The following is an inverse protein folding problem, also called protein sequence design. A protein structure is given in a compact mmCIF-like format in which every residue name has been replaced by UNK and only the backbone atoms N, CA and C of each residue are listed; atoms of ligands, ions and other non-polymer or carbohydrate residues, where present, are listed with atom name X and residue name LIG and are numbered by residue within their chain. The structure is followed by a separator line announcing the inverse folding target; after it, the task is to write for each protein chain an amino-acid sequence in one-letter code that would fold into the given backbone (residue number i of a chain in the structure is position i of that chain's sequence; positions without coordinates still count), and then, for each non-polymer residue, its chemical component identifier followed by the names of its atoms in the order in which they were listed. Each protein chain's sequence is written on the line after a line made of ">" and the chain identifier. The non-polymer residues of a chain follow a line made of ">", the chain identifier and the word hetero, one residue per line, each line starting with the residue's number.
data_IF_809744951809
#
_entry.id   IF_809744951809
#
_cell.length_a   1.000
_cell.length_b   1.000
_cell.length_c   1.000
_cell.angle_alpha   90.00
_cell.angle_beta   90.00
_cell.angle_gamma   90.00
#
_symmetry.space_group_name_H-M   'P 1'
#
loop_
_entity.id
_entity.type
_entity.pdbx_description
1 polymer ?
#
# COMPACT_ATOMS: atom_id res chain seq x y z
N UNK A 1 44.30 -10.93 20.72
CA UNK A 1 45.85 -10.55 19.53
C UNK A 1 45.69 -9.50 19.45
N UNK A 2 46.32 -8.22 19.42
CA UNK A 2 47.66 -7.89 19.84
C UNK A 2 47.97 -6.17 20.10
N UNK A 3 48.31 -5.57 21.05
CA UNK A 3 49.37 -5.06 21.52
C UNK A 3 49.91 -4.38 20.56
N UNK A 4 51.21 -3.14 20.80
CA UNK A 4 52.38 -2.80 20.55
C UNK A 4 52.44 -1.07 20.03
N UNK A 5 52.04 -0.10 20.43
CA UNK A 5 54.06 -0.28 21.24
C UNK A 5 54.28 0.88 22.19
N UNK A 6 54.99 2.09 22.87
CA UNK A 6 55.87 2.28 23.46
C UNK A 6 56.39 3.55 23.59
N UNK A 7 56.03 4.55 24.90
CA UNK A 7 57.29 4.89 25.79
C UNK A 7 57.37 6.16 24.81
N UNK A 8 57.91 7.30 25.84
CA UNK A 8 59.16 7.51 27.22
C UNK A 8 58.95 7.92 28.05
N UNK A 9 59.70 7.31 29.21
CA UNK A 9 59.96 8.15 30.31
C UNK A 9 61.15 8.86 30.80
N UNK A 10 61.93 9.43 31.16
CA UNK A 10 61.65 9.58 33.08
C UNK A 10 62.68 10.99 33.02
N UNK A 11 62.79 11.93 34.60
CA UNK A 11 62.81 11.78 35.39
C UNK A 11 62.24 12.77 36.82
N UNK A 12 62.68 12.41 37.93
CA UNK A 12 63.01 11.82 38.82
C UNK A 12 64.48 12.83 39.62
N UNK A 13 64.10 13.46 40.52
CA UNK A 13 63.95 12.79 41.77
C UNK A 13 63.65 14.30 42.81
N UNK A 14 63.39 13.77 44.34
CA UNK A 14 62.96 14.46 45.45
C UNK A 14 64.67 14.92 46.26
N UNK A 15 64.01 15.81 47.05
CA UNK A 15 64.82 15.66 48.73
C UNK A 15 65.54 17.80 48.75
N UNK A 16 65.59 18.06 49.66
CA UNK A 16 65.11 17.82 51.33
C UNK A 16 65.58 19.42 52.19
N UNK A 17 65.09 19.54 53.21
CA UNK A 17 65.15 20.76 54.19
C UNK A 17 65.09 21.73 54.20
N UNK A 18 65.23 22.93 55.10
CA UNK A 18 64.95 22.61 56.67
C UNK A 18 65.72 23.40 57.27
N UNK A 19 65.18 24.45 57.94
CA UNK A 19 65.29 25.80 59.03
C UNK A 19 66.12 26.88 58.65
N UNK A 20 65.70 28.35 58.24
CA UNK A 20 65.83 28.53 60.08
C UNK A 20 67.14 29.66 60.59
N UNK A 21 66.87 30.77 60.90
CA UNK A 21 67.89 31.38 61.75
C UNK A 21 67.90 32.95 61.82
N UNK A 22 67.00 33.67 62.28
CA UNK A 22 66.95 34.60 63.60
C UNK A 22 68.39 36.03 62.88
N UNK A 23 67.70 37.06 63.28
CA UNK A 23 67.96 37.26 64.62
C UNK A 23 67.35 38.74 64.82
N UNK A 24 66.80 39.26 66.40
CA UNK A 24 66.42 40.82 66.60
C UNK A 24 67.68 41.39 67.16
N UNK A 25 67.55 42.86 67.17
CA UNK A 25 67.33 43.68 68.44
C UNK A 25 66.78 44.85 68.26
N UNK A 26 65.81 44.93 69.28
CA UNK A 26 65.46 46.64 70.12
C UNK A 26 65.12 47.85 69.22
N UNK A 27 64.96 48.71 69.94
CA UNK A 27 63.47 49.54 69.94
C UNK A 27 63.39 50.83 69.96
N UNK A 28 61.71 51.36 70.04
CA UNK A 28 61.56 53.15 69.85
C UNK A 28 61.62 54.10 69.14
N UNK A 29 59.95 54.17 68.44
CA UNK A 29 59.04 55.58 68.14
C UNK A 29 59.85 56.89 67.44
N UNK A 30 59.06 57.39 66.27
CA UNK A 30 57.30 57.37 66.80
C UNK A 30 56.72 58.16 65.60
N UNK A 31 55.25 57.58 65.61
CA UNK A 31 54.11 58.26 64.74
C UNK A 31 54.51 59.35 63.96
N UNK A 32 54.36 59.33 62.54
CA UNK A 32 53.99 60.08 61.65
C UNK A 32 53.10 59.75 60.89
N UNK A 33 52.09 60.59 60.94
CA UNK A 33 50.37 60.00 59.85
C UNK A 33 50.90 60.39 58.81
N UNK A 34 51.02 60.13 57.69
CA UNK A 34 50.71 60.80 56.36
C UNK A 34 49.08 59.97 55.94
N UNK A 35 48.43 61.75 54.98
CA UNK A 35 47.35 61.38 54.52
C UNK A 35 46.93 60.68 53.35
N UNK A 36 46.08 59.70 53.27
CA UNK A 36 44.81 59.55 51.87
C UNK A 36 45.55 59.71 50.85
N UNK A 37 45.49 57.79 50.47
CA UNK A 37 45.11 57.93 49.20
C UNK A 37 43.61 56.92 49.34
N UNK A 38 42.74 57.52 48.82
CA UNK A 38 41.29 56.74 48.87
C UNK A 38 41.48 55.60 47.84
N UNK A 39 41.56 54.50 48.15
CA UNK A 39 41.39 53.36 47.83
C UNK A 39 39.94 53.13 47.92
N UNK A 40 39.20 53.26 47.02
CA UNK A 40 37.42 53.46 46.37
C UNK A 40 37.22 51.99 46.17
N UNK A 41 36.95 51.59 47.61
CA UNK A 41 36.65 50.29 47.65
C UNK A 41 35.09 49.59 47.27
N UNK A 42 35.36 49.48 46.14
CA UNK A 42 34.32 48.65 45.12
C UNK A 42 33.47 47.28 45.93
N UNK A 43 32.35 47.53 46.41
CA UNK A 43 31.97 46.28 46.95
C UNK A 43 31.98 44.99 46.37
N UNK A 44 33.32 44.16 46.53
CA UNK A 44 33.66 43.11 45.44
C UNK A 44 32.43 42.01 46.14
N UNK A 45 31.86 42.37 47.04
CA UNK A 45 30.87 41.26 47.74
C UNK A 45 29.47 41.38 46.97
N UNK A 46 29.21 42.29 46.69
CA UNK A 46 28.17 42.35 46.06
C UNK A 46 27.97 41.63 44.70
N UNK A 47 29.13 42.32 44.15
CA UNK A 47 29.27 41.41 42.38
C UNK A 47 29.58 39.94 42.40
N UNK A 48 29.94 39.28 43.35
CA UNK A 48 29.68 37.65 43.56
C UNK A 48 28.06 37.35 43.88
N UNK A 49 27.59 37.54 44.46
CA UNK A 49 26.06 37.40 44.68
C UNK A 49 25.11 37.99 43.13
N UNK A 50 25.85 38.64 42.83
CA UNK A 50 24.99 39.70 41.34
C UNK A 50 25.27 38.80 40.69
N UNK A 51 26.17 38.12 40.28
CA UNK A 51 26.94 37.20 39.17
C UNK A 51 26.09 35.62 39.73
N UNK A 52 26.08 35.02 40.88
CA UNK A 52 25.28 34.21 41.29
C UNK A 52 23.97 34.09 40.70
N UNK A 53 23.34 35.50 40.80
CA UNK A 53 21.95 35.63 40.47
C UNK A 53 21.40 35.35 39.03
N UNK A 54 22.40 36.38 38.38
CA UNK A 54 22.51 36.03 37.06
C UNK A 54 22.76 34.39 35.84
N UNK A 55 23.70 33.96 36.99
CA UNK A 55 23.84 32.26 36.47
C UNK A 55 22.72 31.98 36.73
N UNK A 56 21.89 31.77 37.94
CA UNK A 56 20.95 30.94 38.07
C UNK A 56 19.69 31.45 37.08
N UNK A 57 19.07 33.09 37.09
CA UNK A 57 18.26 33.53 35.66
C UNK A 57 18.44 32.65 34.37
N UNK A 58 19.90 33.25 34.11
CA UNK A 58 20.00 32.07 33.03
C UNK A 58 19.84 31.00 32.86
N UNK A 59 19.96 30.01 33.68
CA UNK A 59 19.79 28.80 33.94
C UNK A 59 18.42 28.34 33.72
N UNK A 60 17.39 29.35 34.81
CA UNK A 60 15.78 28.82 34.43
C UNK A 60 15.67 29.59 33.25
N UNK A 61 15.80 30.52 32.49
CA UNK A 61 15.77 30.71 31.15
C UNK A 61 16.04 29.47 29.92
N UNK A 62 16.96 28.59 29.75
CA UNK A 62 17.46 27.61 29.44
C UNK A 62 16.36 26.49 29.64
N UNK A 63 16.32 26.39 30.99
CA UNK A 63 15.25 25.15 31.18
C UNK A 63 13.84 25.51 30.45
N UNK A 64 13.24 26.76 30.61
CA UNK A 64 12.15 27.33 29.92
C UNK A 64 12.01 26.74 28.43
N UNK A 65 13.10 27.36 27.95
CA UNK A 65 13.44 26.94 26.17
C UNK A 65 13.18 25.46 26.60
N UNK A 66 13.66 25.08 27.08
CA UNK A 66 13.68 23.37 26.83
C UNK A 66 12.59 22.76 27.29
N UNK A 67 12.27 22.61 28.26
CA UNK A 67 10.22 22.76 28.52
C UNK A 67 9.29 23.55 27.20
N UNK A 68 9.61 24.89 26.75
CA UNK A 68 9.02 24.97 25.51
C UNK A 68 8.82 23.86 24.16
N UNK A 69 10.29 23.45 24.05
CA UNK A 69 10.34 23.05 22.75
C UNK A 69 9.92 21.48 23.06
N UNK A 70 10.53 20.91 24.45
CA UNK A 70 9.19 19.91 24.24
C UNK A 70 8.43 19.55 24.76
N UNK A 71 7.90 20.40 24.98
CA UNK A 71 5.91 20.69 25.01
C UNK A 71 5.97 21.13 23.59
N UNK A 72 6.05 21.71 22.72
CA UNK A 72 5.74 21.61 21.49
C UNK A 72 6.04 20.14 20.55
N UNK A 73 7.32 19.70 20.74
CA UNK A 73 7.31 17.84 20.43
C UNK A 73 6.24 17.22 21.08
N UNK A 74 6.10 17.27 22.03
CA UNK A 74 5.16 17.02 22.93
C UNK A 74 3.12 16.80 21.94
N UNK A 75 3.31 18.31 21.75
CA UNK A 75 2.02 18.59 21.11
C UNK A 75 1.88 18.15 19.15
N UNK A 76 3.71 18.27 18.65
CA UNK A 76 3.25 17.46 17.27
C UNK A 76 3.24 16.09 17.29
N UNK A 77 3.90 15.18 18.53
CA UNK A 77 3.68 13.94 18.63
C UNK A 77 1.90 13.70 18.90
N UNK A 78 1.09 14.07 19.48
CA UNK A 78 -0.21 13.79 19.62
C UNK A 78 -0.96 13.90 18.26
N UNK A 79 -0.77 15.10 17.45
CA UNK A 79 -1.52 15.05 16.09
C UNK A 79 -1.44 13.89 14.97
N UNK A 80 0.14 12.92 15.36
CA UNK A 80 0.50 12.16 14.22
C UNK A 80 0.32 10.47 15.31
N UNK A 81 -0.19 10.38 16.31
CA UNK A 81 -0.59 9.48 17.70
C UNK A 81 -1.63 9.34 17.44
N UNK A 82 -1.80 7.65 17.10
CA UNK A 82 -3.27 6.88 17.09
C UNK A 82 -4.42 7.35 18.04
N UNK A 83 -5.38 7.20 18.13
CA UNK A 83 -6.61 7.33 19.37
C UNK A 83 -5.81 6.10 20.55
N UNK A 84 -5.49 6.30 21.11
CA UNK A 84 -5.02 5.65 22.61
C UNK A 84 -6.71 4.90 23.70
N UNK A 85 -7.49 4.77 22.82
CA UNK A 85 -8.42 3.98 23.30
C UNK A 85 -8.80 2.71 23.43
N UNK A 86 -9.08 1.70 24.11
CA UNK A 86 -9.33 0.95 23.39
C UNK A 86 -9.75 0.55 21.74
N UNK A 87 -9.65 -0.46 21.68
CA UNK A 87 -9.87 -1.28 19.75
C UNK A 87 -11.41 -1.53 19.91
N UNK A 88 -12.03 -0.97 19.03
CA UNK A 88 -13.79 -0.91 19.12
C UNK A 88 -13.54 -2.39 18.41
N UNK A 89 -12.74 -2.67 17.29
CA UNK A 89 -12.14 -3.61 16.59
C UNK A 89 -11.64 -4.56 16.97
N UNK A 90 -11.89 -5.84 17.69
CA UNK A 90 -11.43 -7.08 17.79
C UNK A 90 -10.66 -8.10 16.62
N UNK A 91 -9.87 -8.66 17.19
CA UNK A 91 -8.80 -9.61 16.56
C UNK A 91 -10.18 -11.21 15.42
N UNK A 92 -10.85 -10.65 15.89
CA UNK A 92 -11.57 -12.01 15.86
C UNK A 92 -12.75 -11.25 14.07
N UNK A 93 -13.26 -10.21 14.75
CA UNK A 93 -13.57 -9.00 13.66
C UNK A 93 -12.72 -8.78 12.41
N UNK A 94 -11.35 -8.93 12.35
CA UNK A 94 -10.30 -8.91 11.28
C UNK A 94 -10.31 -10.18 10.77
N UNK A 95 -10.36 -11.30 11.67
CA UNK A 95 -10.54 -12.76 10.91
C UNK A 95 -11.77 -13.37 10.39
N UNK A 96 -12.08 -12.27 10.64
CA UNK A 96 -13.82 -12.67 9.64
C UNK A 96 -13.46 -13.49 8.07
N UNK A 97 -13.62 -14.27 7.76
CA UNK A 97 -13.43 -15.10 6.94
C UNK A 97 -14.36 -14.86 5.89
N UNK A 98 -15.64 -14.87 5.92
CA UNK A 98 -16.50 -14.53 4.85
C UNK A 98 -16.76 -13.21 4.69
N UNK A 99 -16.09 -12.21 5.22
CA UNK A 99 -15.43 -11.14 4.29
C UNK A 99 -14.33 -11.04 4.13
N UNK A 100 -13.49 -12.05 3.60
CA UNK A 100 -12.08 -12.09 3.55
C UNK A 100 -12.37 -11.61 1.77
N UNK A 101 -12.71 -12.21 1.45
CA UNK A 101 -12.77 -11.50 -0.22
C UNK A 101 -13.51 -10.90 -0.54
N UNK A 102 -14.00 -10.07 -1.11
CA UNK A 102 -14.95 -9.26 -1.87
C UNK A 102 -14.99 -7.84 -2.92
N UNK A 103 -15.49 -7.42 -3.46
CA UNK A 103 -15.38 -6.44 -4.38
C UNK A 103 -15.11 -5.03 -3.74
N UNK A 104 -14.00 -5.09 -3.12
CA UNK A 104 -13.62 -3.82 -1.80
C UNK A 104 -12.80 -2.94 -2.68
N UNK A 105 -12.74 -2.83 -4.30
CA UNK A 105 -12.01 -1.87 -4.80
C UNK A 105 -12.94 -0.60 -5.43
N UNK A 106 -13.70 0.17 -4.98
CA UNK A 106 -15.28 1.16 -5.25
C UNK A 106 -14.70 1.51 -6.59
N UNK A 107 -13.48 2.22 -6.33
CA UNK A 107 -12.54 2.81 -7.32
C UNK A 107 -13.22 2.71 -9.35
N UNK A 108 -12.26 0.94 -8.79
CA UNK A 108 -12.73 0.35 -10.16
C UNK A 108 -14.32 0.06 -10.95
N UNK A 109 -14.93 -0.47 -11.99
CA UNK A 109 -15.41 -0.87 -12.71
C UNK A 109 -16.34 -2.03 -12.09
N UNK A 110 -15.10 -2.99 -12.06
CA UNK A 110 -14.82 -3.96 -11.00
C UNK A 110 -13.36 -4.21 -10.67
N UNK A 111 -13.54 -5.47 -9.53
CA UNK A 111 -12.60 -5.36 -8.79
C UNK A 111 -12.20 -5.81 -7.47
N UNK A 112 -11.75 -6.97 -7.25
CA UNK A 112 -11.48 -8.02 -5.82
C UNK A 112 -10.29 -7.99 -5.41
N UNK A 113 -10.51 -7.83 -4.00
CA UNK A 113 -9.41 -7.65 -3.12
C UNK A 113 -9.60 -8.40 -1.97
N UNK A 114 -8.66 -8.62 -1.15
CA UNK A 114 -8.77 -9.11 0.84
C UNK A 114 -8.92 -7.90 0.95
N UNK A 115 -9.08 -8.73 2.53
CA UNK A 115 -8.97 -7.63 3.18
C UNK A 115 -7.61 -7.38 4.40
N UNK A 116 -6.35 -7.98 3.89
CA UNK A 116 -5.44 -8.23 4.36
C UNK A 116 -4.30 -7.39 3.30
N UNK A 117 -3.44 -6.79 4.34
CA UNK A 117 -2.59 -5.88 4.32
C UNK A 117 -1.47 -6.77 2.56
N UNK A 118 -0.98 -6.05 1.74
CA UNK A 118 -0.74 -6.65 0.62
C UNK A 118 -1.19 -7.93 0.06
N UNK A 119 -2.60 -7.21 -0.18
CA UNK A 119 -3.40 -8.21 -0.84
C UNK A 119 -2.85 -8.70 -2.24
N UNK A 120 -3.76 -9.34 -2.75
CA UNK A 120 -3.77 -9.74 -4.43
C UNK A 120 -4.83 -9.10 -4.72
N UNK A 121 -4.43 -8.31 -6.10
CA UNK A 121 -6.13 -7.51 -6.42
C UNK A 121 -6.17 -8.37 -7.89
N UNK A 122 -7.49 -7.81 -8.10
CA UNK A 122 -8.10 -8.33 -9.28
C UNK A 122 -8.99 -7.53 -9.53
N UNK A 123 -8.83 -7.33 -11.15
CA UNK A 123 -9.74 -6.41 -11.59
C UNK A 123 -10.21 -6.35 -12.83
N UNK A 124 -11.02 -6.06 -13.77
CA UNK A 124 -11.73 -6.33 -15.04
C UNK A 124 -11.22 -5.16 -16.08
N UNK A 125 -11.11 -4.79 -16.91
CA UNK A 125 -10.71 -3.84 -17.83
C UNK A 125 -11.24 -4.15 -19.09
N UNK A 126 -11.85 -3.03 -20.26
CA UNK A 126 -12.62 -3.74 -21.41
C UNK A 126 -11.85 -2.38 -22.27
N UNK A 127 -11.58 -2.96 -23.74
CA UNK A 127 -11.94 -1.50 -24.36
C UNK A 127 -13.09 -1.93 -26.02
N UNK A 128 -13.70 -0.91 -25.85
CA UNK A 128 -14.63 -1.26 -27.43
C UNK A 128 -14.00 -0.64 -28.73
N UNK A 129 -13.41 -1.37 -29.68
CA UNK A 129 -12.93 -0.62 -30.61
C UNK A 129 -13.89 0.13 -31.20
N UNK A 130 -15.33 -0.22 -31.62
CA UNK A 130 -16.20 0.37 -31.97
C UNK A 130 -16.20 2.05 -31.31
N UNK A 131 -16.19 2.31 -30.20
CA UNK A 131 -15.99 3.78 -29.57
C UNK A 131 -14.60 4.55 -29.63
N UNK A 132 -13.60 3.81 -30.52
CA UNK A 132 -11.99 4.41 -30.87
C UNK A 132 -12.44 5.75 -31.71
N UNK A 133 -11.52 7.10 -30.90
CA UNK A 133 -11.31 7.86 -31.34
C UNK A 133 -10.32 8.73 -31.73
N UNK A 134 -9.75 9.55 -32.40
CA UNK A 134 -8.51 9.97 -33.18
C UNK A 134 -7.23 9.60 -32.00
N UNK A 135 -6.67 8.18 -31.99
CA UNK A 135 -6.10 7.83 -31.95
C UNK A 135 -5.55 7.46 -29.85
N UNK A 136 -6.49 7.46 -29.92
CA UNK A 136 -6.82 7.31 -28.31
C UNK A 136 -7.41 5.92 -27.82
N UNK A 137 -7.08 4.89 -27.32
CA UNK A 137 -8.01 3.36 -27.03
C UNK A 137 -9.04 3.66 -25.72
N UNK A 138 -10.01 3.37 -25.95
CA UNK A 138 -11.20 4.10 -24.82
C UNK A 138 -10.78 2.33 -23.73
N UNK A 139 -9.72 2.48 -23.27
CA UNK A 139 -9.50 1.53 -21.92
C UNK A 139 -10.07 1.83 -20.69
N UNK A 140 -11.40 0.98 -20.42
CA UNK A 140 -12.60 1.44 -19.30
C UNK A 140 -11.70 0.81 -18.11
N UNK A 141 -11.70 1.15 -17.28
CA UNK A 141 -10.89 1.10 -16.05
C UNK A 141 -11.47 0.86 -14.40
N UNK A 142 -11.32 2.59 -14.24
CA UNK A 142 -11.65 3.19 -12.91
C UNK A 142 -13.10 3.81 -13.85
N UNK A 143 -13.99 3.83 -12.47
CA UNK A 143 -15.34 4.15 -12.69
C UNK A 143 -14.84 6.43 -12.86
N UNK A 144 -14.85 6.54 -14.54
CA UNK A 144 -14.98 7.97 -14.70
C UNK A 144 -15.85 8.40 -15.04
N UNK A 145 -16.14 9.58 -14.76
CA UNK A 145 -17.48 9.96 -15.36
C UNK A 145 -17.51 10.82 -16.75
N UNK A 146 -16.22 10.90 -17.23
CA UNK A 146 -15.95 11.22 -18.41
C UNK A 146 -16.20 10.17 -19.79
N UNK A 147 -16.25 8.58 -19.41
CA UNK A 147 -16.09 7.44 -20.25
C UNK A 147 -17.41 7.71 -20.57
N UNK A 148 -18.68 8.62 -19.87
CA UNK A 148 -20.25 8.72 -20.72
C UNK A 148 -20.62 6.83 -20.85
N UNK A 149 -20.75 6.00 -20.12
CA UNK A 149 -21.55 4.52 -19.47
C UNK A 149 -22.99 5.23 -19.35
N UNK A 150 -23.78 4.90 -20.45
CA UNK A 150 -25.31 5.01 -20.22
C UNK A 150 -25.63 4.36 -18.90
N UNK A 151 -25.01 3.46 -18.16
CA UNK A 151 -25.44 2.66 -17.04
C UNK A 151 -24.69 1.89 -16.19
N UNK A 152 -24.04 2.08 -14.62
CA UNK A 152 -23.40 0.99 -14.29
C UNK A 152 -23.56 0.85 -12.92
N UNK A 153 -24.05 0.24 -12.02
CA UNK A 153 -24.11 -0.37 -10.91
C UNK A 153 -24.43 -1.65 -10.50
N UNK A 154 -24.19 -2.36 -9.40
CA UNK A 154 -24.88 -3.39 -9.17
C UNK A 154 -26.67 -3.48 -8.74
N UNK A 155 -26.99 -4.13 -9.67
CA UNK A 155 -28.23 -4.81 -9.28
C UNK A 155 -28.80 -5.58 -7.93
N UNK A 156 -28.06 -6.56 -7.94
CA UNK A 156 -28.13 -7.34 -6.59
C UNK A 156 -26.92 -7.43 -5.69
N UNK A 157 -26.84 -7.18 -4.47
CA UNK A 157 -25.52 -7.48 -3.85
C UNK A 157 -25.97 -7.84 -2.83
N UNK A 158 -24.93 -8.48 -1.74
CA UNK A 158 -25.28 -9.00 -0.49
C UNK A 158 -24.45 -8.53 0.30
N UNK A 159 -22.86 -7.96 0.14
CA UNK A 159 -22.36 -7.11 0.50
C UNK A 159 -21.09 -8.69 0.95
N UNK A 160 -21.38 -10.01 0.54
CA UNK A 160 -20.60 -10.88 0.95
C UNK A 160 -20.26 -11.96 0.05
N UNK A 161 -21.30 -12.83 -0.14
CA UNK A 161 -21.81 -14.25 -1.37
C UNK A 161 -21.42 -13.99 -2.69
N UNK A 162 -22.36 -12.86 -2.90
CA UNK A 162 -22.63 -12.83 -3.93
C UNK A 162 -22.70 -11.26 -4.79
N UNK A 163 -22.59 -10.83 -6.16
CA UNK A 163 -23.52 -9.60 -6.55
C UNK A 163 -23.22 -10.06 -7.91
N UNK A 164 -24.15 -8.82 -8.63
CA UNK A 164 -24.51 -9.10 -10.16
C UNK A 164 -24.72 -7.49 -10.78
N UNK A 165 -23.70 -7.56 -11.59
CA UNK A 165 -23.76 -5.83 -11.69
C UNK A 165 -24.01 -5.73 -13.00
N UNK A 166 -24.27 -4.81 -13.75
CA UNK A 166 -24.78 -4.43 -15.46
C UNK A 166 -23.99 -2.95 -15.26
N UNK A 167 -23.17 -3.02 -16.38
CA UNK A 167 -22.55 -2.04 -17.26
C UNK A 167 -22.90 -2.01 -18.51
N UNK A 168 -23.26 -0.40 -19.41
CA UNK A 168 -24.06 -0.65 -20.59
C UNK A 168 -22.81 0.63 -20.92
N UNK A 169 -22.08 0.18 -21.75
CA UNK A 169 -21.51 0.81 -22.97
C UNK A 169 -21.03 1.20 -24.04
N UNK A 170 -21.75 2.19 -24.42
CA UNK A 170 -22.42 2.50 -25.90
C UNK A 170 -23.12 1.44 -26.79
N UNK A 171 -22.79 0.35 -27.80
CA UNK A 171 -23.45 -0.64 -28.33
C UNK A 171 -23.32 -1.93 -27.20
N UNK A 172 -22.36 -2.17 -25.96
CA UNK A 172 -21.77 -3.38 -25.67
C UNK A 172 -22.76 -3.15 -24.20
N UNK A 173 -23.14 -4.12 -23.77
CA UNK A 173 -23.91 -4.64 -22.20
C UNK A 173 -22.88 -5.82 -22.19
N UNK A 174 -22.40 -5.21 -20.58
CA UNK A 174 -21.08 -6.13 -19.20
C UNK A 174 -22.16 -6.39 -19.12
N UNK A 175 -22.55 -7.56 -18.39
CA UNK A 175 -22.65 -8.08 -17.32
C UNK A 175 -21.83 -9.42 -16.24
N UNK A 176 -21.14 -8.03 -15.27
CA UNK A 176 -20.29 -8.77 -13.92
C UNK A 176 -20.88 -9.64 -13.33
N UNK A 177 -20.83 -10.70 -12.74
CA UNK A 177 -21.22 -11.50 -11.60
C UNK A 177 -20.39 -12.35 -11.20
N UNK A 178 -20.42 -12.32 -9.63
CA UNK A 178 -19.71 -12.93 -8.79
C UNK A 178 -20.15 -13.66 -7.88
N UNK A 179 -19.56 -15.16 -7.18
CA UNK A 179 -20.09 -15.83 -6.81
C UNK A 179 -19.03 -16.76 -5.84
N UNK A 180 -19.01 -16.52 -4.79
CA UNK A 180 -17.89 -17.45 -3.37
C UNK A 180 -18.62 -18.75 -3.41
N UNK A 181 -17.90 -19.60 -3.48
CA UNK A 181 -18.22 -21.49 -3.89
C UNK A 181 -18.77 -21.43 -2.09
N UNK A 182 -20.25 -21.96 -1.83
CA UNK A 182 -20.28 -22.14 -0.23
C UNK A 182 -20.13 -23.56 -0.22
N UNK A 183 -19.36 -24.43 -0.81
CA UNK A 183 -18.90 -25.78 -1.09
C UNK A 183 -17.47 -26.07 -0.79
N UNK A 184 -16.66 -24.41 -0.66
CA UNK A 184 -14.73 -24.36 -0.59
C UNK A 184 -14.72 -24.37 1.05
N UNK A 185 -13.53 -25.32 1.75
CA UNK A 185 -13.26 -25.62 2.19
C UNK A 185 -13.02 -24.78 3.39
N UNK A 186 -12.97 -25.15 5.04
CA UNK A 186 -12.60 -23.99 6.06
C UNK A 186 -11.54 -23.53 5.62
N UNK A 187 -10.39 -24.32 4.83
CA UNK A 187 -9.02 -24.12 4.94
C UNK A 187 -8.76 -23.48 3.00
N UNK A 188 -9.76 -23.49 2.63
CA UNK A 188 -9.31 -22.79 1.13
C UNK A 188 -10.58 -22.11 0.44
N UNK A 189 -10.33 -21.34 -0.29
CA UNK A 189 -11.32 -20.16 -0.76
C UNK A 189 -11.07 -20.13 -2.41
N UNK A 190 -12.91 -20.50 -2.52
CA UNK A 190 -12.88 -20.60 -4.12
C UNK A 190 -14.04 -19.67 -4.49
N UNK A 191 -13.75 -18.62 -5.39
CA UNK A 191 -14.90 -17.80 -6.28
C UNK A 191 -14.36 -17.81 -7.40
N UNK A 192 -16.06 -17.21 -8.08
CA UNK A 192 -16.14 -17.46 -9.17
C UNK A 192 -16.65 -16.30 -10.29
N UNK A 193 -15.72 -15.12 -10.99
CA UNK A 193 -16.40 -14.47 -11.89
C UNK A 193 -16.86 -14.65 -12.79
N UNK A 194 -18.10 -14.15 -13.12
CA UNK A 194 -18.61 -14.27 -15.05
C UNK A 194 -18.72 -12.70 -15.01
N UNK A 195 -18.16 -13.16 -16.76
CA UNK A 195 -17.74 -11.70 -17.08
C UNK A 195 -19.01 -11.91 -18.48
N UNK A 196 -19.82 -11.89 -18.64
CA UNK A 196 -21.20 -12.04 -20.04
C UNK A 196 -20.78 -10.59 -20.50
N UNK A 197 -20.63 -10.54 -22.15
CA UNK A 197 -20.62 -9.46 -23.37
C UNK A 197 -21.82 -9.84 -24.35
N UNK A 198 -22.65 -8.84 -23.76
CA UNK A 198 -23.69 -9.07 -24.82
C UNK A 198 -24.36 -7.73 -25.65
N UNK A 199 -24.75 -7.58 -27.15
CA UNK A 199 -25.27 -6.23 -27.21
C UNK A 199 -26.14 -5.33 -26.24
N UNK A 200 -25.72 -4.26 -25.97
CA UNK A 200 -26.63 -3.02 -25.43
C UNK A 200 -28.44 -3.35 -26.61
N UNK A 201 -29.68 -3.09 -25.30
CA UNK A 201 -30.83 -2.63 -26.12
C UNK A 201 -30.21 -1.84 -27.25
N UNK A 202 -29.41 -0.62 -27.07
CA UNK A 202 -29.43 0.60 -27.85
C UNK A 202 -28.74 0.14 -28.99
N UNK A 203 -27.86 -1.22 -28.81
CA UNK A 203 -27.20 -1.28 -29.78
C UNK A 203 -27.75 -0.85 -32.03
N UNK A 204 -26.72 -0.29 -32.67
CA UNK A 204 -27.17 -0.30 -33.87
C UNK A 204 -26.92 -1.40 -34.94
N UNK A 205 -25.79 -2.43 -34.18
CA UNK A 205 -25.01 -3.04 -35.00
C UNK A 205 -25.86 -4.73 -33.97
N UNK A 206 -25.60 -5.85 -34.88
CA UNK A 206 -26.12 -6.81 -34.32
C UNK A 206 -24.71 -7.62 -33.31
N UNK A 207 -23.42 -7.31 -33.98
CA UNK A 207 -22.65 -7.80 -33.16
C UNK A 207 -21.31 -6.62 -33.29
N UNK A 208 -20.57 -6.71 -32.08
CA UNK A 208 -19.38 -6.14 -31.65
C UNK A 208 -18.36 -6.48 -31.15
N UNK A 209 -17.13 -6.63 -32.05
CA UNK A 209 -15.75 -6.83 -31.02
C UNK A 209 -15.55 -6.41 -29.90
N UNK A 210 -15.06 -6.74 -28.35
CA UNK A 210 -14.62 -6.58 -27.15
C UNK A 210 -13.48 -6.96 -26.86
N UNK A 211 -12.54 -6.37 -26.38
CA UNK A 211 -11.23 -6.85 -25.53
C UNK A 211 -11.42 -6.94 -24.57
N UNK A 212 -11.56 -7.90 -23.79
CA UNK A 212 -11.89 -8.08 -22.40
C UNK A 212 -10.37 -8.02 -22.16
N UNK A 213 -10.10 -7.48 -20.49
CA UNK A 213 -8.89 -7.86 -19.32
C UNK A 213 -9.29 -8.16 -18.48
N UNK A 214 -8.77 -9.23 -18.23
CA UNK A 214 -8.59 -9.53 -16.65
C UNK A 214 -7.60 -9.60 -16.11
N UNK A 215 -6.97 -8.72 -14.85
CA UNK A 215 -5.31 -8.86 -14.56
C UNK A 215 -5.71 -9.19 -12.57
N UNK A 216 -4.52 -9.79 -12.55
CA UNK A 216 -4.25 -10.17 -10.90
C UNK A 216 -3.05 -9.33 -10.67
N UNK A 217 -2.81 -8.74 -9.78
CA UNK A 217 -1.79 -8.43 -9.30
C UNK A 217 -1.12 -8.10 -7.72
N UNK A 218 -0.08 -7.88 -7.05
CA UNK A 218 0.13 -7.46 -5.48
C UNK A 218 0.15 -5.90 -5.33
N UNK A 219 -0.34 -5.62 -4.05
CA UNK A 219 0.00 -4.43 -3.34
C UNK A 219 1.43 -4.27 -3.71
N UNK A 220 1.82 -3.13 -3.68
CA UNK A 220 3.69 -2.96 -3.62
C UNK A 220 4.39 -3.74 -2.78
N UNK A 221 5.48 -4.26 -3.17
CA UNK A 221 6.54 -4.72 -2.30
C UNK A 221 5.94 -6.11 -1.79
N UNK A 222 4.68 -6.94 -2.53
CA UNK A 222 4.25 -8.26 -1.71
C UNK A 222 4.43 -8.99 -2.96
N UNK A 223 4.99 -10.48 -2.91
CA UNK A 223 4.96 -11.36 -3.98
C UNK A 223 4.33 -12.89 -3.36
N UNK A 224 3.95 -13.36 -4.60
CA UNK A 224 3.68 -15.04 -4.26
C UNK A 224 2.96 -15.87 -3.27
N UNK A 225 3.26 -15.26 -1.89
CA UNK A 225 2.48 -15.83 -0.42
C UNK A 225 2.20 -14.91 0.22
N UNK A 226 0.76 -14.90 0.52
CA UNK A 226 -0.28 -14.22 1.51
C UNK A 226 -0.88 -14.87 2.82
N UNK A 227 0.07 -14.32 3.89
CA UNK A 227 -0.39 -15.38 5.34
C UNK A 227 -1.89 -15.80 5.72
N UNK A 228 -2.98 -14.78 4.98
CA UNK A 228 -4.16 -15.39 5.35
C UNK A 228 -4.74 -16.23 3.90
N UNK A 229 -3.89 -15.97 2.41
CA UNK A 229 -4.68 -16.92 1.30
C UNK A 229 -3.68 -18.20 0.96
N UNK A 230 -2.85 -18.09 1.18
CA UNK A 230 -1.69 -19.04 0.73
C UNK A 230 -1.41 -19.25 -0.70
N UNK A 231 -1.20 -20.32 -1.13
CA UNK A 231 -1.07 -20.27 -2.41
C UNK A 231 -2.17 -20.19 -3.90
N UNK A 232 -2.36 -19.70 -4.64
CA UNK A 232 -3.55 -19.63 -5.31
C UNK A 232 -3.07 -19.94 -7.07
N UNK A 233 -4.35 -20.08 -7.58
CA UNK A 233 -4.61 -20.60 -8.77
C UNK A 233 -6.02 -19.20 -9.64
N UNK A 234 -5.77 -19.13 -10.87
CA UNK A 234 -6.37 -18.40 -11.55
C UNK A 234 -6.90 -18.96 -12.68
N UNK A 235 -7.87 -19.80 -13.05
CA UNK A 235 -8.00 -20.27 -14.47
C UNK A 235 -9.38 -19.55 -15.10
N UNK A 236 -9.31 -19.58 -16.40
CA UNK A 236 -10.07 -19.00 -17.21
C UNK A 236 -10.86 -19.78 -18.36
N UNK A 237 -12.20 -19.65 -18.49
CA UNK A 237 -12.90 -20.66 -18.89
C UNK A 237 -13.58 -19.36 -20.06
N UNK A 238 -13.26 -19.40 -21.69
CA UNK A 238 -13.89 -18.31 -22.21
C UNK A 238 -15.14 -19.59 -22.61
N UNK A 239 -16.39 -18.76 -22.96
CA UNK A 239 -17.65 -19.94 -23.46
C UNK A 239 -18.60 -18.66 -24.48
N UNK A 240 -18.07 -19.83 -25.51
CA UNK A 240 -18.87 -18.66 -26.85
C UNK A 240 -18.21 -19.16 -27.87
N UNK A 241 -19.39 -19.17 -29.11
CA UNK A 241 -18.20 -19.60 -30.09
C UNK A 241 -17.37 -18.77 -31.41
N UNK A 242 -17.65 -17.42 -30.94
CA UNK A 242 -17.01 -16.31 -31.68
C UNK A 242 -15.85 -15.84 -30.62
N UNK A 243 -14.97 -16.41 -29.78
CA UNK A 243 -13.90 -16.51 -29.20
C UNK A 243 -12.40 -15.89 -30.14
N UNK A 244 -12.05 -14.97 -30.64
CA UNK A 244 -10.65 -14.75 -30.96
C UNK A 244 -9.60 -15.03 -29.71
N UNK A 245 -8.62 -14.58 -30.73
CA UNK A 245 -7.31 -15.12 -30.01
C UNK A 245 -7.09 -14.02 -28.60
N UNK A 246 -6.47 -15.06 -27.83
CA UNK A 246 -5.69 -14.94 -26.52
C UNK A 246 -4.51 -14.07 -26.40
N UNK A 247 -4.63 -13.34 -25.59
CA UNK A 247 -2.73 -12.90 -25.63
C UNK A 247 -2.85 -12.57 -23.71
N UNK A 248 -1.66 -12.53 -22.78
CA UNK A 248 -0.92 -12.74 -22.02
C UNK A 248 -0.18 -11.52 -21.88
N UNK A 249 0.14 -11.07 -20.69
CA UNK A 249 1.30 -9.93 -20.31
C UNK A 249 1.61 -10.22 -18.65
N UNK A 250 2.76 -10.40 -18.54
CA UNK A 250 3.30 -11.00 -17.31
C UNK A 250 4.52 -9.90 -17.07
N UNK A 251 4.48 -9.27 -16.00
CA UNK A 251 5.79 -7.78 -16.05
C UNK A 251 5.58 -7.37 -14.47
N UNK A 252 6.12 -6.41 -14.11
CA UNK A 252 6.83 -5.90 -12.67
C UNK A 252 5.50 -4.45 -12.77
N UNK A 253 4.74 -4.45 -12.16
CA UNK A 253 3.63 -3.39 -11.28
C UNK A 253 4.59 -2.59 -10.92
N UNK A 254 4.93 -0.90 -10.69
CA UNK A 254 5.16 -0.33 -10.01
C UNK A 254 3.50 0.32 -8.64
N UNK A 255 3.13 -0.63 -8.28
CA UNK A 255 1.61 -0.90 -7.91
C UNK A 255 0.61 -0.42 -8.73
N UNK A 256 -0.74 -0.71 -7.99
CA UNK A 256 -2.55 -0.74 -8.30
C UNK A 256 -2.35 0.29 -9.76
N UNK A 257 -2.33 1.34 -9.04
CA UNK A 257 -2.58 3.22 -9.87
C UNK A 257 -1.72 2.92 -11.33
N UNK A 258 -0.79 2.30 -11.40
CA UNK A 258 0.55 2.30 -12.41
C UNK A 258 -0.42 1.02 -13.74
N UNK A 259 -1.40 0.23 -13.13
CA UNK A 259 -1.90 -1.26 -13.66
C UNK A 259 -2.37 -0.34 -15.57
N UNK A 260 -3.34 0.38 -15.20
CA UNK A 260 -3.88 1.39 -16.47
C UNK A 260 -3.03 1.33 -17.71
N UNK A 261 -1.96 2.71 -17.17
CA UNK A 261 -0.90 3.27 -17.88
C UNK A 261 0.23 1.72 -18.31
N UNK A 262 -0.01 0.80 -17.58
CA UNK A 262 0.98 -0.56 -17.87
C UNK A 262 0.02 -1.13 -18.97
N UNK A 263 -1.01 -1.73 -18.97
CA UNK A 263 -1.62 -1.99 -20.06
C UNK A 263 -1.90 -1.45 -21.52
N UNK A 264 -1.77 0.07 -20.67
CA UNK A 264 -2.36 0.73 -22.11
C UNK A 264 -0.64 0.89 -23.12
N UNK A 265 0.20 0.95 -22.41
CA UNK A 265 2.08 1.32 -23.05
C UNK A 265 1.90 -0.18 -23.52
N UNK A 266 1.55 -1.12 -22.88
CA UNK A 266 1.90 -2.71 -23.61
C UNK A 266 1.39 -2.80 -24.51
N UNK A 267 0.14 -2.79 -25.02
CA UNK A 267 -0.69 -3.00 -26.22
C UNK A 267 -0.05 -2.64 -27.58
N UNK A 268 0.44 -3.72 -28.49
CA UNK A 268 0.77 -3.01 -29.73
C UNK A 268 -0.38 -4.05 -30.58
N UNK A 269 0.12 -3.40 -31.60
CA UNK A 269 -0.63 -4.43 -32.98
C UNK A 269 0.63 -5.47 -33.40
N UNK A 270 -0.51 -6.44 -33.03
CA UNK A 270 -0.18 -8.02 -33.37
C UNK A 270 -0.45 -8.37 -34.88
N UNK A 271 -1.59 -7.96 -35.07
CA UNK A 271 -1.56 -8.48 -36.32
C UNK A 271 -2.71 -6.90 -37.11
N UNK A 272 -2.74 -7.01 -38.44
CA UNK A 272 -3.86 -6.45 -39.23
C UNK A 272 -5.33 -6.04 -38.23
N UNK A 273 -5.12 -4.73 -37.82
CA UNK A 273 -6.51 -4.54 -37.35
C UNK A 273 -6.65 -5.16 -35.86
N UNK A 274 -5.74 -5.86 -34.98
CA UNK A 274 -5.81 -6.74 -33.86
C UNK A 274 -5.03 -5.59 -33.35
N UNK A 275 -4.96 -5.51 -31.86
CA UNK A 275 -4.47 -5.11 -30.55
C UNK A 275 -3.83 -5.99 -29.72
N UNK A 276 -2.94 -6.44 -29.44
CA UNK A 276 -2.40 -7.56 -28.19
C UNK A 276 -1.58 -7.46 -27.34
N UNK A 277 -1.82 -7.90 -26.40
CA UNK A 277 -0.73 -7.72 -25.42
C UNK A 277 0.53 -8.93 -25.42
N UNK A 278 2.03 -8.66 -25.08
CA UNK A 278 2.94 -8.85 -26.29
C UNK A 278 3.72 -10.49 -25.57
N UNK A 279 2.54 -10.81 -24.53
CA UNK A 279 3.24 -11.99 -23.53
C UNK A 279 4.56 -11.51 -22.45
N UNK A 280 5.58 -12.27 -22.19
CA UNK A 280 6.15 -11.83 -21.12
C UNK A 280 7.20 -10.58 -21.59
N UNK A 281 6.98 -9.74 -20.96
CA UNK A 281 7.49 -8.07 -20.89
C UNK A 281 8.60 -8.10 -19.53
N UNK A 282 9.47 -8.55 -19.61
CA UNK A 282 10.84 -8.32 -18.24
C UNK A 282 12.05 -7.82 -18.95
N UNK A 283 12.00 -6.79 -18.27
CA UNK A 283 13.08 -6.31 -19.61
C UNK A 283 14.62 -7.13 -19.11
N UNK A 284 15.41 -7.13 -19.34
CA UNK A 284 16.74 -7.61 -19.47
C UNK A 284 17.88 -7.78 -18.52
N UNK A 285 17.95 -5.80 -17.67
CA UNK A 285 18.35 -5.46 -16.96
C UNK A 285 17.15 -6.15 -15.08
N UNK A 286 16.23 -6.74 -15.12
CA UNK A 286 16.10 -6.95 -14.35
C UNK A 286 15.44 -8.37 -13.97
N UNK A 287 16.64 -9.07 -14.66
CA UNK A 287 16.87 -10.59 -14.79
C UNK A 287 17.35 -11.40 -13.46
N UNK A 288 17.70 -10.00 -12.37
CA UNK A 288 18.74 -10.44 -11.17
C UNK A 288 17.08 -10.60 -10.28
N UNK A 289 16.68 -12.04 -9.41
CA UNK A 289 16.74 -11.98 -8.36
C UNK A 289 14.85 -11.39 -7.96
N UNK A 290 13.87 -11.13 -8.97
CA UNK A 290 12.95 -10.04 -8.54
C UNK A 290 11.53 -11.43 -9.58
N UNK A 291 10.60 -11.55 -9.07
CA UNK A 291 9.64 -12.05 -9.37
C UNK A 291 8.30 -11.34 -10.07
N UNK A 292 7.85 -11.52 -11.29
CA UNK A 292 6.65 -10.87 -11.31
C UNK A 292 5.92 -10.65 -10.51
N UNK A 293 4.53 -9.55 -10.43
CA UNK A 293 3.96 -9.08 -9.75
C UNK A 293 2.44 -8.59 -10.21
N UNK A 294 2.31 -8.72 -11.84
CA UNK A 294 1.72 -8.60 -11.65
C UNK A 294 0.90 -9.27 -13.56
N UNK A 295 -0.02 -10.12 -13.76
CA UNK A 295 -0.52 -10.57 -14.91
C UNK A 295 -2.15 -10.59 -15.11
N UNK A 296 -2.24 -10.11 -16.71
CA UNK A 296 -3.25 -9.94 -17.16
C UNK A 296 -3.13 -10.56 -18.61
N UNK A 297 -4.79 -11.11 -18.60
CA UNK A 297 -4.76 -12.07 -19.80
C UNK A 297 -6.08 -11.31 -20.94
N UNK A 298 -6.13 -11.41 -21.59
CA UNK A 298 -6.42 -10.57 -22.69
C UNK A 298 -7.86 -11.43 -23.31
N UNK A 299 -8.70 -11.51 -23.31
CA UNK A 299 -9.55 -12.08 -24.65
C UNK A 299 -10.57 -10.89 -25.57
N UNK A 300 -10.01 -11.48 -26.85
CA UNK A 300 -11.12 -10.95 -27.98
C UNK A 300 -12.25 -11.75 -27.92
N UNK A 301 -13.61 -10.96 -28.08
CA UNK A 301 -14.64 -11.85 -28.60
C UNK A 301 -15.38 -11.09 -29.21
N UNK A 302 -16.37 -11.16 -30.06
CA UNK A 302 -17.35 -10.93 -30.72
C UNK A 302 -18.68 -11.47 -30.09
N UNK A 303 -19.65 -10.55 -29.56
CA UNK A 303 -20.58 -10.69 -28.93
C UNK A 303 -21.54 -11.76 -29.50
N UNK A 304 -22.29 -12.37 -28.79
CA UNK A 304 -22.13 -12.55 -27.72
C UNK A 304 -21.17 -14.02 -26.59
N UNK A 305 -20.99 -13.15 -26.16
CA UNK A 305 -19.90 -14.64 -25.40
C UNK A 305 -19.38 -14.12 -23.49
N UNK A 306 -19.12 -15.11 -23.23
CA UNK A 306 -19.08 -15.11 -21.50
C UNK A 306 -17.60 -15.55 -20.75
N UNK A 307 -17.29 -15.22 -20.06
CA UNK A 307 -15.65 -15.74 -19.74
C UNK A 307 -16.00 -15.96 -18.23
N UNK A 308 -16.06 -17.27 -17.26
CA UNK A 308 -15.59 -17.52 -16.26
C UNK A 308 -14.12 -17.40 -16.03
N UNK A 309 -14.14 -16.39 -14.61
CA UNK A 309 -12.61 -16.68 -13.80
C UNK A 309 -12.95 -17.50 -12.94
N UNK A 310 -11.91 -18.12 -12.34
CA UNK A 310 -12.15 -19.13 -11.48
C UNK A 310 -10.90 -18.58 -10.70
N UNK A 311 -11.26 -18.22 -9.08
CA UNK A 311 -10.05 -18.30 -8.11
C UNK A 311 -9.79 -19.67 -7.57
N UNK A 312 -8.82 -19.97 -7.48
CA UNK A 312 -8.58 -21.14 -6.26
C UNK A 312 -7.48 -21.06 -5.19
N UNK A 313 -7.56 -21.02 -4.08
CA UNK A 313 -6.86 -21.42 -2.88
C UNK A 313 -6.26 -22.51 -2.56
N UNK A 314 -5.12 -23.17 -3.19
CA UNK A 314 -4.56 -24.20 -2.87
C UNK A 314 -4.53 -24.50 -1.25
N UNK A 315 -5.50 -24.99 -1.03
CA UNK A 315 -5.61 -25.61 0.56
C UNK A 315 -5.86 -26.85 0.51
N UNK A 316 -5.19 -27.72 0.23
CA UNK A 316 -5.17 -29.64 0.90
C UNK A 316 -6.60 -30.17 0.19
N UNK A 317 -7.57 -30.00 -0.49
CA UNK A 317 -8.80 -30.11 -0.33
C UNK A 317 -8.52 -30.20 -1.95
N UNK A 318 -8.70 -31.73 -2.82
CA UNK A 318 -8.67 -31.67 -4.14
C UNK A 318 -10.21 -31.53 -4.66
N UNK A 319 -10.46 -29.91 -4.67
CA UNK A 319 -11.83 -30.18 -5.36
C UNK A 319 -11.53 -30.28 -6.88
N UNK A 320 -11.78 -31.76 -7.64
CA UNK A 320 -11.66 -32.25 -8.96
C UNK A 320 -11.95 -31.07 -9.68
N UNK A 321 -12.98 -30.86 -9.48
CA UNK A 321 -13.99 -29.74 -10.44
C UNK A 321 -13.92 -28.30 -10.76
N UNK A 322 -13.89 -27.54 -11.21
CA UNK A 322 -14.04 -26.49 -10.71
C UNK A 322 -15.29 -25.85 -11.17
N UNK A 323 -15.57 -25.05 -9.74
CA UNK A 323 -16.38 -23.67 -10.14
C UNK A 323 -17.17 -22.88 -10.92
N UNK A 324 -17.40 -23.54 -11.86
CA UNK A 324 -17.51 -23.22 -13.34
C UNK A 324 -18.83 -23.45 -13.95
N UNK A 325 -19.42 -22.86 -14.96
CA UNK A 325 -20.58 -23.37 -15.53
C UNK A 325 -21.68 -23.57 -15.02
N UNK A 326 -22.16 -25.15 -15.02
CA UNK A 326 -23.48 -25.11 -14.75
C UNK A 326 -23.63 -24.99 -13.05
N UNK A 327 -22.53 -25.30 -12.04
CA UNK A 327 -22.49 -25.36 -10.85
C UNK A 327 -22.17 -24.02 -10.60
N UNK A 328 -22.20 -23.07 -11.51
CA UNK A 328 -21.92 -21.66 -11.18
C UNK A 328 -23.32 -21.16 -11.13
N UNK A 329 -24.13 -21.54 -12.27
CA UNK A 329 -25.34 -21.03 -12.67
C UNK A 329 -26.78 -21.68 -11.47
N UNK A 330 -26.27 -22.79 -10.67
CA UNK A 330 -27.26 -22.97 -9.82
C UNK A 330 -26.86 -22.23 -8.56
N UNK A 331 -25.58 -22.20 -8.23
CA UNK A 331 -25.01 -21.37 -7.34
C UNK A 331 -25.90 -19.71 -7.12
N UNK A 332 -25.75 -19.29 -8.60
CA UNK A 332 -26.09 -17.57 -9.11
C UNK A 332 -27.94 -17.77 -8.49
N UNK A 333 -28.13 -18.56 -9.04
CA UNK A 333 -29.76 -18.51 -9.50
C UNK A 333 -30.57 -18.93 -7.91
N UNK A 334 -29.48 -19.57 -6.88
CA UNK A 334 -30.08 -19.86 -5.49
C UNK A 334 -29.97 -18.59 -4.93
N UNK A 335 -28.79 -18.09 -4.61
CA UNK A 335 -28.45 -16.53 -4.32
C UNK A 335 -29.43 -15.76 -4.59
N UNK A 336 -29.58 -15.27 -6.05
CA UNK A 336 -30.70 -14.51 -6.43
C UNK A 336 -31.81 -14.52 -5.55
N UNK A 337 -32.31 -16.13 -5.85
CA UNK A 337 -33.90 -16.07 -5.34
C UNK A 337 -34.03 -16.26 -3.81
N UNK A 338 -32.94 -16.49 -2.89
CA UNK A 338 -32.50 -15.57 -1.68
C UNK A 338 -32.76 -14.71 -1.40
N UNK A 339 -32.03 -13.46 -2.22
CA UNK A 339 -32.00 -12.14 -2.03
C UNK A 339 -33.32 -11.61 -2.02
N UNK A 340 -33.49 -11.90 -3.22
CA UNK A 340 -34.97 -11.07 -3.68
C UNK A 340 -36.22 -11.76 -2.87
N UNK A 341 -35.82 -12.65 -1.75
CA UNK A 341 -36.82 -13.06 -0.71
C UNK A 341 -36.74 -12.18 1.01
N UNK A 342 -35.67 -11.82 0.84
CA UNK A 342 -35.12 -10.69 1.94
C UNK A 342 -35.71 -9.05 1.53
#
# INVERSE_FOLDING_TARGET
>A
MGRSKRNSSANGTSGSGGDSSSTAPSPKKPRVRIRGYEDDDVPRHESRRSVEKVGVSVGVVLIAVVAYFTWQGYLETRVNTPFDSEKIVTQEMMNDRERLWGTYRPGNYFGMKTRSPGSPIFGLMWISPSQYRQGDLPLRHWCEQGDNLKKYGWLEHDGTNFGVQELIDGEVKLTTSFVKNPQASVYGTEWTVRIRVEQSDFAVRNASQVYVFFYGSFEEGHSGWIMNVGDFRLDIYPRGDDIGPEFSLTTRSRGPQTITQLIRSSLRQVQPGVIGLPGSVMSAQETGAASPDFVSYQLIGVTPFEVDVVFRSEGRSEIAVPFSGAAYDSALKAWREKFNKK
#
